data_IF_680118405649
#
_entry.id   IF_680118405649
#
_cell.length_a   1.000
_cell.length_b   1.000
_cell.length_c   1.000
_cell.angle_alpha   90.00
_cell.angle_beta   90.00
_cell.angle_gamma   90.00
#
_symmetry.space_group_name_H-M   'P 1'
#
loop_
_entity.id
_entity.type
_entity.pdbx_description
1 polymer ?
#
# COMPACT_ATOMS: atom_id res chain seq x y z
N UNK A 1 14.58 -5.20 0.17
CA UNK A 1 14.32 -5.43 1.02
C UNK A 1 14.41 -6.65 1.49
N UNK A 2 14.15 -7.27 0.88
CA UNK A 2 14.45 -9.17 2.28
C UNK A 2 15.71 -8.85 2.19
N UNK A 3 16.72 -8.81 1.44
CA UNK A 3 18.30 -9.28 2.03
C UNK A 3 18.77 -8.00 3.22
N UNK A 4 17.74 -6.90 2.95
CA UNK A 4 18.01 -5.59 4.38
C UNK A 4 17.47 -6.32 5.59
N UNK A 5 16.17 -6.84 5.74
CA UNK A 5 15.74 -7.46 6.55
C UNK A 5 16.50 -8.59 7.09
N UNK A 6 17.21 -9.27 6.69
CA UNK A 6 17.76 -10.61 6.24
C UNK A 6 19.35 -9.91 7.19
N UNK A 7 19.80 -9.27 6.77
CA UNK A 7 21.09 -8.56 7.41
C UNK A 7 21.30 -8.48 8.20
N UNK A 8 19.96 -7.84 9.09
CA UNK A 8 19.82 -7.15 10.21
C UNK A 8 18.80 -8.24 11.93
N UNK A 9 19.86 -7.99 12.47
CA UNK A 9 18.67 -8.85 13.40
C UNK A 9 18.02 -7.42 14.85
N UNK A 10 18.04 -6.48 14.38
CA UNK A 10 17.53 -5.55 15.03
C UNK A 10 15.95 -5.38 14.67
N UNK A 11 15.06 -5.18 16.10
CA UNK A 11 13.78 -5.54 16.33
C UNK A 11 12.71 -4.40 14.89
N UNK A 12 12.42 -5.27 13.78
CA UNK A 12 11.69 -4.07 13.13
C UNK A 12 10.52 -3.64 12.56
N UNK A 13 9.62 -2.44 12.84
CA UNK A 13 8.66 -2.75 12.10
C UNK A 13 7.86 -2.47 10.44
N UNK A 14 7.73 -2.90 9.75
CA UNK A 14 8.17 -3.45 8.30
C UNK A 14 6.59 -1.91 8.25
N UNK A 15 6.01 -1.13 7.39
CA UNK A 15 5.44 -0.53 6.90
C UNK A 15 5.50 -0.50 5.21
N UNK A 16 3.99 -0.75 4.98
CA UNK A 16 3.70 -0.96 3.65
C UNK A 16 2.62 -0.85 3.35
N UNK A 17 2.96 0.71 2.21
CA UNK A 17 2.05 1.50 1.61
C UNK A 17 1.09 1.05 0.09
N UNK A 18 -0.18 0.59 0.09
CA UNK A 18 -0.47 0.16 -1.31
C UNK A 18 -0.32 -0.85 -1.81
N UNK A 19 0.21 -0.67 -3.20
CA UNK A 19 0.77 -2.13 -3.72
C UNK A 19 2.76 -2.65 -3.02
N UNK A 20 2.82 -1.71 -1.85
CA UNK A 20 4.16 -1.79 -1.24
C UNK A 20 4.26 -3.19 -0.37
N UNK A 21 2.44 -3.62 -0.08
CA UNK A 21 2.06 -4.47 0.88
C UNK A 21 2.51 -5.38 -0.08
N UNK A 22 2.00 -5.85 -1.33
CA UNK A 22 2.25 -7.02 -1.94
C UNK A 22 4.04 -7.77 -2.08
N UNK A 23 4.34 -6.44 -2.01
CA UNK A 23 6.49 -6.70 -2.14
C UNK A 23 6.16 -7.05 -0.86
N UNK A 24 5.98 -6.35 0.19
CA UNK A 24 6.25 -6.97 1.42
C UNK A 24 5.71 -8.44 2.09
N UNK A 25 4.69 -8.90 1.48
CA UNK A 25 4.00 -9.89 2.06
C UNK A 25 4.89 -11.14 1.70
N UNK A 26 6.13 -11.36 0.78
CA UNK A 26 7.31 -11.82 0.36
C UNK A 26 8.42 -12.06 1.14
N UNK A 27 8.86 -10.66 1.12
CA UNK A 27 9.82 -10.05 1.23
C UNK A 27 10.05 -10.57 3.30
N UNK A 28 9.17 -9.44 3.81
CA UNK A 28 9.12 -10.04 5.53
C UNK A 28 8.74 -11.79 5.70
N UNK A 29 8.30 -12.50 4.97
CA UNK A 29 8.12 -13.93 5.53
C UNK A 29 8.89 -14.90 6.10
N UNK A 30 9.23 -15.23 6.93
CA UNK A 30 9.83 -15.69 7.91
C UNK A 30 11.06 -15.54 8.27
N UNK A 31 11.28 -13.94 8.73
CA UNK A 31 12.29 -13.04 8.98
C UNK A 31 11.69 -13.28 10.65
N UNK A 32 12.57 -13.27 11.09
CA UNK A 32 12.68 -13.00 12.97
C UNK A 32 12.65 -12.09 13.37
N UNK A 33 13.26 -11.07 12.92
CA UNK A 33 13.88 -9.39 13.23
C UNK A 33 12.28 -8.54 12.98
N UNK A 34 11.44 -9.15 12.18
CA UNK A 34 10.39 -8.45 11.40
C UNK A 34 9.40 -8.49 13.39
N UNK A 35 8.92 -7.66 13.34
CA UNK A 35 8.07 -7.21 14.70
C UNK A 35 6.91 -7.28 14.11
N UNK A 36 6.32 -6.46 13.54
CA UNK A 36 5.13 -5.76 13.51
C UNK A 36 5.07 -5.34 11.97
N UNK A 37 3.63 -5.31 11.27
CA UNK A 37 3.59 -5.01 9.87
C UNK A 37 2.35 -3.41 10.10
N UNK A 38 2.65 -2.76 9.95
CA UNK A 38 1.17 -1.59 9.54
C UNK A 38 1.50 -2.20 7.75
N UNK A 39 -0.22 -2.13 7.62
CA UNK A 39 -0.82 -2.38 6.42
C UNK A 39 -1.38 -0.99 6.17
N UNK A 40 -0.81 -0.30 5.16
CA UNK A 40 -1.36 1.11 4.91
C UNK A 40 -2.29 1.09 3.54
N UNK A 41 -3.39 1.19 3.53
CA UNK A 41 -4.25 1.60 2.33
C UNK A 41 -3.85 0.52 1.26
N UNK A 42 -4.29 -0.31 1.57
CA UNK A 42 -3.79 -2.14 0.51
C UNK A 42 -4.63 -2.77 0.45
N UNK A 43 -4.35 -3.30 -0.71
CA UNK A 43 -4.73 -5.17 -1.40
C UNK A 43 -3.84 -5.98 -0.22
N UNK A 44 -4.91 -6.90 0.62
CA UNK A 44 -3.98 -7.85 1.01
C UNK A 44 -4.05 -8.90 0.17
N UNK A 45 -3.83 -9.69 -0.76
CA UNK A 45 -3.61 -11.14 -1.41
C UNK A 45 -3.45 -12.43 -0.59
N UNK A 46 -4.18 -12.81 -0.79
CA UNK A 46 -3.57 -14.59 -0.38
C UNK A 46 -2.28 -15.31 -1.13
N UNK A 47 -1.67 -16.12 -0.74
CA UNK A 47 -1.16 -17.48 -1.53
C UNK A 47 -1.85 -17.63 -2.59
N UNK A 48 -1.11 -17.55 -3.85
CA UNK A 48 -1.51 -17.43 -5.05
C UNK A 48 -2.61 -16.54 -5.68
N UNK A 49 -2.90 -15.77 -4.91
CA UNK A 49 -3.95 -14.62 -5.53
C UNK A 49 -2.82 -13.33 -5.85
N UNK A 50 -3.01 -12.17 -6.83
CA UNK A 50 -2.76 -11.14 -7.69
C UNK A 50 -3.35 -9.90 -7.58
N UNK A 51 -2.72 -9.06 -7.97
CA UNK A 51 -3.63 -7.71 -8.14
C UNK A 51 -4.81 -7.56 -8.60
N UNK A 52 -4.50 -8.52 -9.81
CA UNK A 52 -5.77 -8.54 -10.67
C UNK A 52 -7.05 -9.36 -10.28
N UNK A 53 -6.97 -9.75 -9.41
CA UNK A 53 -7.78 -10.68 -8.67
C UNK A 53 -8.69 -9.78 -7.88
N UNK A 54 -8.41 -8.45 -7.85
CA UNK A 54 -8.93 -7.24 -6.85
C UNK A 54 -9.67 -6.29 -7.96
N UNK A 55 -8.94 -6.15 -9.37
CA UNK A 55 -9.58 -5.20 -10.12
C UNK A 55 -11.02 -4.75 -10.40
N UNK A 56 -11.38 -3.76 -10.41
CA UNK A 56 -13.42 -4.26 -11.62
C UNK A 56 -12.86 -4.23 -12.92
N UNK A 57 -14.09 -4.97 -13.22
CA UNK A 57 -14.84 -5.16 -14.46
C UNK A 57 -14.00 -3.82 -16.13
N UNK A 58 -14.18 -2.98 -15.26
CA UNK A 58 -13.45 -1.66 -16.10
C UNK A 58 -12.31 -1.06 -15.24
N UNK A 59 -11.03 -0.39 -16.00
CA UNK A 59 -9.81 0.27 -15.52
C UNK A 59 -10.56 1.08 -14.90
N UNK A 60 -9.34 1.71 -13.47
CA UNK A 60 -9.73 3.26 -12.95
C UNK A 60 -9.47 4.09 -14.04
N UNK A 61 -10.13 5.00 -13.79
CA UNK A 61 -9.92 6.24 -14.58
C UNK A 61 -8.95 7.22 -14.48
N UNK A 62 -8.36 6.68 -13.47
CA UNK A 62 -6.83 7.57 -12.70
C UNK A 62 -5.88 6.71 -13.51
N UNK A 63 -5.99 5.18 -14.47
CA UNK A 63 -5.04 4.66 -14.95
C UNK A 63 -4.44 5.39 -16.45
N UNK A 64 -3.04 5.55 -16.30
CA UNK A 64 -2.44 6.03 -17.44
C UNK A 64 -1.52 4.73 -18.13
N UNK A 65 -2.26 3.68 -19.08
CA UNK A 65 -1.57 2.40 -19.39
C UNK A 65 -1.18 2.59 -20.97
N UNK A 66 -0.01 2.49 -20.63
CA UNK A 66 1.07 2.19 -22.30
C UNK A 66 1.27 0.66 -22.38
N UNK A 67 0.77 0.15 -23.43
CA UNK A 67 0.96 -1.49 -23.43
C UNK A 67 2.10 -1.91 -24.30
N UNK A 68 2.62 -1.01 -25.08
CA UNK A 68 3.78 -1.16 -26.20
C UNK A 68 4.80 -0.87 -25.18
N UNK A 69 5.10 -0.15 -24.40
CA UNK A 69 6.01 -0.06 -22.99
C UNK A 69 5.95 -1.08 -21.85
N UNK A 70 4.52 -1.47 -22.02
CA UNK A 70 4.18 -3.02 -20.94
C UNK A 70 4.19 -2.27 -19.25
N UNK A 71 3.71 -1.18 -19.42
CA UNK A 71 3.84 0.10 -18.36
C UNK A 71 2.41 0.73 -18.10
N UNK A 72 1.97 1.26 -16.69
CA UNK A 72 1.11 1.84 -16.16
C UNK A 72 1.94 2.84 -15.08
N UNK A 73 0.94 3.86 -15.13
CA UNK A 73 0.94 5.56 -14.21
C UNK A 73 -0.49 5.92 -13.95
N UNK A 74 -0.22 7.18 -13.65
CA UNK A 74 -1.07 7.71 -13.23
C UNK A 74 -1.51 9.20 -14.09
N UNK A 75 -2.84 9.16 -14.63
CA UNK A 75 -2.85 10.12 -15.27
C UNK A 75 -2.47 11.50 -14.73
N UNK A 76 -1.50 12.46 -15.09
CA UNK A 76 -1.03 13.72 -14.46
C UNK A 76 -2.55 14.31 -13.57
N UNK A 77 -3.60 14.50 -14.57
CA UNK A 77 -4.88 15.84 -14.04
C UNK A 77 -5.41 15.16 -13.45
N UNK A 78 -5.23 13.62 -12.77
CA UNK A 78 -6.24 12.99 -12.06
C UNK A 78 -5.46 12.82 -10.87
N UNK A 79 -3.72 13.05 -10.72
CA UNK A 79 -3.39 12.42 -9.77
C UNK A 79 -3.99 13.24 -8.40
N UNK A 80 -3.73 14.83 -8.56
CA UNK A 80 -4.26 15.52 -7.18
C UNK A 80 -5.51 15.02 -6.78
N UNK A 81 -6.49 14.77 -7.43
CA UNK A 81 -8.00 14.97 -6.69
C UNK A 81 -8.05 13.15 -6.37
N UNK A 82 -7.20 12.28 -7.19
CA UNK A 82 -7.19 11.17 -6.67
C UNK A 82 -6.61 10.43 -5.65
N UNK A 83 -5.36 10.91 -5.19
CA UNK A 83 -4.67 10.16 -4.20
C UNK A 83 -4.05 10.91 -3.15
N UNK A 84 -4.22 12.40 -3.35
CA UNK A 84 -3.60 13.76 -2.51
C UNK A 84 -4.38 14.74 -2.44
N UNK A 85 -5.82 14.50 -2.14
CA UNK A 85 -6.67 15.74 -2.20
C UNK A 85 -7.25 16.05 -1.17
N UNK A 86 -6.45 15.41 0.31
CA UNK A 86 -5.71 16.23 1.34
C UNK A 86 -4.55 16.49 1.95
N UNK A 87 -4.03 16.57 1.18
CA UNK A 87 -2.63 16.39 1.19
C UNK A 87 -2.43 18.10 1.01
N UNK A 88 -1.47 18.65 1.50
CA UNK A 88 -1.12 20.09 1.89
C UNK A 88 -0.92 20.43 -0.19
N UNK A 89 -1.00 21.82 -0.13
CA UNK A 89 -0.87 22.12 -2.13
C UNK A 89 0.70 22.38 -2.06
N UNK A 90 1.73 21.98 -1.05
CA UNK A 90 2.86 22.21 -1.29
C UNK A 90 3.31 20.30 -2.23
N UNK A 91 2.88 19.99 -1.37
CA UNK A 91 3.28 18.37 -1.76
C UNK A 91 1.81 17.61 -3.24
N UNK A 92 1.11 18.67 -2.86
CA UNK A 92 0.40 18.78 -4.38
C UNK A 92 1.17 18.73 -5.79
N UNK A 93 2.02 20.06 -5.44
CA UNK A 93 2.28 20.81 -6.93
C UNK A 93 3.61 19.80 -6.98
N UNK A 94 4.17 19.24 -5.59
CA UNK A 94 5.28 18.23 -6.29
C UNK A 94 5.12 16.72 -6.76
N UNK A 95 4.14 16.59 -6.11
CA UNK A 95 4.03 14.66 -6.84
C UNK A 95 3.92 14.57 -8.21
N UNK A 96 3.59 15.00 -9.25
CA UNK A 96 3.98 14.67 -10.36
C UNK A 96 5.29 14.67 -10.75
N UNK A 97 6.18 15.06 -10.09
CA UNK A 97 7.69 15.02 -9.95
C UNK A 97 8.13 13.59 -9.73
N UNK A 98 7.25 12.99 -9.19
CA UNK A 98 7.75 11.87 -8.21
C UNK A 98 7.15 10.38 -8.70
N UNK A 99 6.39 11.06 -9.69
CA UNK A 99 5.95 9.57 -10.63
C UNK A 99 6.72 9.00 -11.68
N UNK A 100 6.43 7.24 -11.46
CA UNK A 100 7.67 6.78 -12.38
C UNK A 100 6.27 5.88 -13.10
N UNK A 101 6.79 5.02 -14.19
CA UNK A 101 5.99 3.96 -14.80
C UNK A 101 6.13 2.72 -13.72
N UNK A 102 4.85 2.10 -13.62
CA UNK A 102 5.09 0.75 -12.79
C UNK A 102 4.74 -0.54 -13.95
N UNK A 103 5.51 -1.43 -13.99
CA UNK A 103 5.34 -2.68 -14.93
C UNK A 103 4.16 -3.30 -15.08
N UNK A 104 3.30 -3.58 -16.12
CA UNK A 104 2.04 -3.94 -15.95
C UNK A 104 2.31 -5.48 -15.61
N UNK A 105 2.82 -6.01 -15.37
CA UNK A 105 3.46 -7.70 -14.93
C UNK A 105 3.09 -7.58 -13.71
N UNK A 106 3.21 -7.05 -12.84
CA UNK A 106 3.30 -7.00 -11.26
C UNK A 106 1.85 -7.20 -10.86
N UNK A 107 0.99 -7.01 -12.09
CA UNK A 107 -0.64 -6.84 -11.68
C UNK A 107 -1.00 -8.29 -11.66
N UNK A 108 -0.32 -8.78 -12.45
CA UNK A 108 -0.72 -10.70 -12.65
C UNK A 108 0.58 -11.46 -11.46
N UNK A 109 1.20 -10.93 -10.98
CA UNK A 109 2.32 -11.64 -10.33
C UNK A 109 1.30 -11.82 -8.84
N UNK A 110 1.25 -13.56 -8.81
CA UNK A 110 0.92 -14.02 -7.68
C UNK A 110 1.66 -14.14 -6.91
N UNK A 111 1.54 -13.86 -4.90
CA UNK A 111 1.51 -14.14 -4.11
C UNK A 111 2.32 -15.06 -3.51
N UNK A 112 3.50 -15.60 -3.19
CA UNK A 112 4.01 -16.98 -2.78
C UNK A 112 3.27 -16.78 -1.58
N UNK A 113 3.51 -16.04 -0.60
CA UNK A 113 3.10 -15.68 0.40
C UNK A 113 2.45 -14.72 1.77
N UNK A 114 2.37 -14.87 2.51
CA UNK A 114 1.51 -13.82 3.90
C UNK A 114 2.02 -13.49 4.72
N UNK A 115 3.16 -12.58 4.46
CA UNK A 115 3.53 -12.50 5.92
C UNK A 115 2.55 -11.86 7.36
N UNK A 116 1.83 -11.18 6.78
CA UNK A 116 1.33 -10.74 7.83
C UNK A 116 -0.12 -11.98 8.50
N UNK A 117 0.42 -13.27 8.42
CA UNK A 117 0.18 -14.42 9.09
C UNK A 117 0.67 -14.70 10.08
N UNK A 118 2.03 -14.18 9.76
CA UNK A 118 3.28 -14.71 10.31
C UNK A 118 3.94 -13.79 11.94
N UNK A 119 3.33 -12.18 11.90
CA UNK A 119 4.52 -11.32 12.50
C UNK A 119 2.83 -10.50 12.62
N UNK A 120 2.35 -10.06 14.20
CA UNK A 120 1.72 -9.35 14.30
C UNK A 120 1.72 -8.33 13.26
N UNK A 121 0.34 -7.79 12.98
CA UNK A 121 -0.55 -7.10 11.96
C UNK A 121 -1.19 -5.90 12.84
N UNK A 122 -1.09 -4.48 11.78
CA UNK A 122 -2.12 -3.11 12.31
C UNK A 122 -2.41 -3.01 10.75
N UNK A 123 -3.47 -3.25 10.14
CA UNK A 123 -4.30 -2.74 9.21
C UNK A 123 -4.56 -1.06 9.47
N UNK A 124 -3.99 -0.05 8.31
CA UNK A 124 -4.27 1.12 8.47
C UNK A 124 -5.62 1.89 7.38
N UNK A 125 -6.84 1.78 7.59
CA UNK A 125 -7.92 2.56 6.64
C UNK A 125 -7.83 3.55 6.63
N UNK A 126 -7.73 4.25 5.29
CA UNK A 126 -8.07 5.55 4.73
C UNK A 126 -9.46 6.01 4.44
N UNK A 127 -10.39 6.31 4.98
CA UNK A 127 -11.31 6.61 4.88
C UNK A 127 -11.98 7.56 3.69
N UNK A 128 -11.33 8.35 2.83
CA UNK A 128 -11.03 9.01 2.01
C UNK A 128 -10.60 8.46 0.71
N UNK A 129 -10.15 7.66 0.74
CA UNK A 129 -9.47 7.02 -0.49
C UNK A 129 -9.56 6.85 -1.64
N UNK A 130 -9.50 7.84 -2.87
CA UNK A 130 -10.09 7.54 -3.97
C UNK A 130 -9.06 6.39 -5.25
N UNK A 131 -8.56 6.30 -4.73
CA UNK A 131 -7.65 5.49 -5.51
C UNK A 131 -7.80 3.84 -5.30
N UNK A 132 -7.55 3.70 -3.82
CA UNK A 132 -7.92 2.30 -3.33
C UNK A 132 -9.19 2.46 -2.31
N UNK A 133 -10.71 1.72 -2.57
CA UNK A 133 -11.87 2.19 -2.26
C UNK A 133 -11.99 2.00 -0.78
N UNK A 134 -12.33 2.56 0.25
CA UNK A 134 -12.68 2.28 1.75
C UNK A 134 -12.97 0.81 2.25
N UNK A 135 -14.22 0.84 0.98
CA UNK A 135 -14.85 -0.63 1.25
C UNK A 135 -13.71 -1.58 1.09
N UNK A 136 -13.57 -1.49 0.26
CA UNK A 136 -12.15 -2.99 -0.28
C UNK A 136 -11.08 -2.86 0.83
N UNK A 137 -10.89 -1.79 1.35
CA UNK A 137 -9.81 -1.70 2.05
C UNK A 137 -10.36 -2.51 4.02
N UNK A 138 -11.56 -1.95 4.10
CA UNK A 138 -12.33 -2.65 5.06
C UNK A 138 -12.71 -4.59 5.00
N UNK A 139 -12.72 -4.70 3.87
CA UNK A 139 -12.68 -6.01 3.67
C UNK A 139 -11.75 -6.95 3.66
N UNK A 140 -9.98 -6.19 3.62
CA UNK A 140 -8.96 -6.71 3.89
C UNK A 140 -8.21 -6.41 5.52
N UNK A 141 -8.69 -5.44 5.71
CA UNK A 141 -8.41 -4.92 7.17
C UNK A 141 -8.61 -5.92 8.20
N UNK A 142 -9.85 -6.83 7.77
CA UNK A 142 -10.26 -8.30 8.59
C UNK A 142 -9.37 -9.15 8.68
N UNK A 143 -8.53 -9.01 7.86
CA UNK A 143 -7.63 -10.35 7.51
C UNK A 143 -5.98 -9.64 9.21
N UNK A 144 -6.29 -8.51 9.30
CA UNK A 144 -5.13 -8.45 10.35
C UNK A 144 -5.58 -7.94 11.82
N UNK A 145 -4.42 -8.08 12.49
CA UNK A 145 -4.97 -8.59 14.09
C UNK A 145 -5.59 -7.45 14.65
N UNK A 146 -5.14 -6.23 13.87
CA UNK A 146 -5.14 -4.82 14.62
C UNK A 146 -5.91 -4.04 13.37
N UNK A 147 -6.69 -3.16 13.17
CA UNK A 147 -7.30 -2.15 12.44
C UNK A 147 -7.27 -1.17 13.24
N UNK A 148 -6.97 -0.24 12.47
CA UNK A 148 -7.36 1.40 12.94
C UNK A 148 -7.57 2.40 11.28
N UNK A 149 -8.66 2.76 11.76
CA UNK A 149 -9.15 3.85 10.38
C UNK A 149 -9.38 5.58 10.75
N UNK A 150 -8.23 5.96 9.94
CA UNK A 150 -8.31 7.93 9.90
C UNK A 150 -9.02 8.26 8.56
N UNK A 151 -9.43 9.31 9.06
CA UNK A 151 -10.27 10.02 8.29
C UNK A 151 -9.34 10.88 6.90
N UNK A 152 -8.73 10.13 6.44
CA UNK A 152 -7.40 10.46 5.49
C UNK A 152 -7.67 9.97 3.86
N UNK A 153 -7.26 10.44 3.11
CA UNK A 153 -7.16 9.82 1.88
C UNK A 153 -6.00 9.01 1.56
N UNK A 154 -5.05 8.75 0.53
CA UNK A 154 -4.58 7.79 0.15
C UNK A 154 -3.05 7.51 0.46
N UNK A 155 -2.42 8.84 1.26
CA UNK A 155 -1.25 9.40 1.84
C UNK A 155 -1.31 9.45 3.29
N UNK A 156 -1.87 8.96 3.97
CA UNK A 156 -2.27 9.53 5.39
C UNK A 156 -0.65 9.84 6.38
N UNK A 157 -0.05 9.61 5.77
CA UNK A 157 2.15 9.97 6.19
C UNK A 157 2.05 11.41 5.66
N UNK A 158 1.49 11.74 4.41
CA UNK A 158 1.45 12.75 4.20
C UNK A 158 0.78 14.32 4.26
N UNK A 159 -0.69 13.70 4.75
CA UNK A 159 -1.91 14.67 5.21
C UNK A 159 -2.20 14.75 6.68
N UNK A 160 -1.10 13.49 7.21
CA UNK A 160 -1.45 13.13 8.64
C UNK A 160 -0.45 12.81 9.58
N UNK A 161 0.75 13.65 9.03
CA UNK A 161 2.13 12.75 9.59
C UNK A 161 2.14 12.57 11.02
N UNK A 162 1.89 13.25 11.95
CA UNK A 162 1.81 13.02 13.35
C UNK A 162 1.05 12.19 14.07
N UNK A 163 -0.10 12.35 13.49
CA UNK A 163 -1.04 10.79 13.58
C UNK A 163 -0.50 9.73 13.49
N UNK A 164 -0.15 9.45 12.10
CA UNK A 164 0.56 8.32 11.63
C UNK A 164 1.75 7.94 12.53
N UNK A 165 2.96 8.93 12.76
CA UNK A 165 4.27 9.03 13.73
C UNK A 165 3.38 8.07 14.92
N UNK A 166 2.38 8.63 15.41
CA UNK A 166 1.73 8.67 17.08
C UNK A 166 1.21 7.15 16.73
N UNK A 167 0.90 6.79 15.75
CA UNK A 167 0.05 4.85 15.28
C UNK A 167 1.63 4.27 15.42
N UNK A 168 2.76 4.19 14.95
CA UNK A 168 3.91 3.67 14.63
C UNK A 168 4.16 3.30 16.25
N UNK A 169 4.38 4.78 16.79
CA UNK A 169 5.06 4.82 18.29
C UNK A 169 4.43 3.57 18.99
N UNK A 170 3.61 3.50 18.97
CA UNK A 170 2.39 2.63 19.62
C UNK A 170 2.08 1.29 19.52
N UNK A 171 2.83 0.82 18.25
CA UNK A 171 2.88 -0.98 17.27
C UNK A 171 3.86 -1.51 18.68
#
# INVERSE_FOLDING_TARGET
MRQVLQAGDEPTVVVAHSYGRIVTAEAAAGIGSVRHLLLVSSYLPEAGQSLSDFGADNPAPFLDIDPDAGTFGVLPELLVNTFLQDCDPEVQAQAAHHLAPQSLQVTGQQVGAAAWQQAPSTYLVCAQDRGTPPRLQREFAGRADNVVELDAGHHPFLSQPDTVRDLLLNL
#
